data_IF_611492684237
#
_entry.id   IF_611492684237
#
_cell.length_a   1.000
_cell.length_b   1.000
_cell.length_c   1.000
_cell.angle_alpha   90.00
_cell.angle_beta   90.00
_cell.angle_gamma   90.00
#
_symmetry.space_group_name_H-M   'P 1'
#
loop_
_entity.id
_entity.type
_entity.pdbx_description
1 polymer ?
#
# COMPACT_ATOMS: atom_id res chain seq x y z
N UNK A 1 64.10 -8.89 -21.24
CA UNK A 1 63.91 -9.18 -22.37
C UNK A 1 62.37 -9.41 -21.75
N UNK A 2 61.18 -8.05 -22.14
CA UNK A 2 60.05 -8.60 -23.18
C UNK A 2 59.40 -9.40 -22.62
N UNK A 3 57.91 -8.75 -22.43
CA UNK A 3 56.79 -8.20 -22.63
C UNK A 3 55.77 -8.16 -22.02
N UNK A 4 55.28 -6.90 -21.73
CA UNK A 4 53.95 -6.51 -21.69
C UNK A 4 52.78 -7.33 -22.46
N UNK A 5 51.56 -7.07 -21.88
CA UNK A 5 50.33 -7.11 -22.34
C UNK A 5 49.24 -7.39 -21.15
N UNK A 6 48.80 -5.80 -20.31
CA UNK A 6 47.89 -4.74 -20.80
C UNK A 6 46.24 -5.91 -21.17
N UNK A 7 45.30 -5.76 -20.38
CA UNK A 7 44.23 -6.87 -21.19
C UNK A 7 43.02 -6.08 -19.83
N UNK A 8 43.07 -4.51 -20.49
CA UNK A 8 41.74 -4.02 -19.47
C UNK A 8 40.33 -4.41 -20.33
N UNK A 9 39.52 -5.11 -19.27
CA UNK A 9 38.21 -5.59 -19.67
C UNK A 9 37.49 -4.58 -18.59
N UNK A 10 36.88 -3.46 -18.87
CA UNK A 10 35.99 -2.65 -18.10
C UNK A 10 34.90 -3.45 -18.61
N UNK A 11 33.71 -4.06 -17.69
CA UNK A 11 32.23 -4.56 -17.73
C UNK A 11 32.05 -3.49 -17.18
N UNK A 12 31.90 -2.57 -17.92
CA UNK A 12 30.32 -1.27 -17.39
C UNK A 12 29.25 -2.02 -17.62
N UNK A 13 28.80 -3.02 -16.28
CA UNK A 13 27.16 -3.11 -16.05
C UNK A 13 26.42 -2.19 -16.01
N UNK A 14 25.87 -1.74 -17.18
CA UNK A 14 25.03 -1.05 -17.39
C UNK A 14 23.68 -1.84 -17.10
N UNK A 15 23.43 -1.95 -15.96
CA UNK A 15 21.98 -2.07 -15.57
C UNK A 15 21.32 -1.33 -16.06
N UNK A 16 20.64 -1.35 -17.67
CA UNK A 16 19.72 -0.38 -17.34
C UNK A 16 18.12 -0.97 -16.78
N UNK A 17 17.81 0.09 -15.75
CA UNK A 17 16.25 0.66 -14.89
C UNK A 17 15.79 0.68 -16.06
N UNK A 18 15.27 -0.29 -16.59
CA UNK A 18 13.16 -0.40 -17.52
C UNK A 18 12.61 -1.16 -16.45
N UNK A 19 12.46 -0.88 -15.66
CA UNK A 19 11.27 -1.41 -15.00
C UNK A 19 10.15 -0.26 -15.21
N UNK A 20 10.48 1.06 -15.93
CA UNK A 20 9.22 2.11 -16.04
C UNK A 20 9.66 3.00 -16.91
N UNK A 21 8.40 3.29 -18.05
CA UNK A 21 8.82 4.04 -18.78
C UNK A 21 8.94 5.20 -19.06
N UNK A 22 10.03 6.00 -19.29
CA UNK A 22 10.08 7.12 -18.82
C UNK A 22 8.97 8.08 -19.34
N UNK A 23 9.01 9.29 -18.99
CA UNK A 23 7.63 10.22 -19.46
C UNK A 23 7.48 10.44 -20.58
N UNK A 24 8.58 10.57 -21.50
CA UNK A 24 8.35 10.63 -22.70
C UNK A 24 7.54 9.26 -23.36
N UNK A 25 8.10 7.89 -22.53
CA UNK A 25 7.55 6.88 -23.27
C UNK A 25 6.20 6.45 -23.03
N UNK A 26 5.98 6.93 -21.63
CA UNK A 26 4.38 6.87 -21.24
C UNK A 26 3.83 8.08 -22.12
N UNK A 27 3.99 8.97 -22.35
CA UNK A 27 3.29 10.25 -23.08
C UNK A 27 3.20 9.28 -24.57
N UNK A 28 4.25 8.64 -25.27
CA UNK A 28 4.20 7.69 -26.46
C UNK A 28 3.03 6.74 -26.82
N UNK A 29 3.44 6.34 -25.52
CA UNK A 29 2.38 4.86 -25.66
C UNK A 29 0.95 5.67 -25.23
N UNK A 30 0.37 6.67 -24.39
CA UNK A 30 -0.91 7.38 -24.37
C UNK A 30 -1.06 7.61 -25.54
N UNK A 31 -0.76 8.48 -26.54
CA UNK A 31 -0.68 8.93 -27.66
C UNK A 31 -1.38 7.71 -28.51
N UNK A 32 -0.25 6.70 -28.65
CA UNK A 32 -0.73 5.27 -29.05
C UNK A 32 -2.05 4.37 -29.53
N UNK A 33 -2.66 4.85 -27.94
CA UNK A 33 -3.87 4.50 -27.57
C UNK A 33 -4.89 4.63 -27.24
N UNK A 34 -4.36 6.65 -27.90
CA UNK A 34 -5.60 7.75 -28.18
C UNK A 34 -6.20 7.47 -29.72
N UNK A 35 -4.80 7.16 -30.58
CA UNK A 35 -5.03 7.05 -32.40
C UNK A 35 -6.12 5.90 -32.79
N UNK A 36 -6.52 4.99 -31.62
CA UNK A 36 -7.41 3.79 -31.50
C UNK A 36 -8.74 4.47 -31.48
N UNK A 37 -9.69 4.92 -32.81
CA UNK A 37 -10.83 5.83 -33.07
C UNK A 37 -12.08 5.15 -31.98
N UNK A 38 -11.66 4.20 -30.55
CA UNK A 38 -12.50 3.44 -29.82
C UNK A 38 -12.34 4.94 -28.47
N UNK A 39 -13.24 6.03 -28.26
CA UNK A 39 -13.37 6.83 -27.24
C UNK A 39 -13.25 5.88 -25.61
N UNK A 40 -12.28 6.65 -24.79
CA UNK A 40 -12.25 5.98 -23.60
C UNK A 40 -13.34 6.15 -22.55
N UNK A 41 -14.31 5.86 -22.93
CA UNK A 41 -15.60 5.83 -21.87
C UNK A 41 -15.40 4.75 -21.09
N UNK A 42 -15.28 3.86 -21.30
CA UNK A 42 -14.90 2.82 -20.55
C UNK A 42 -13.78 1.98 -19.61
N UNK A 43 -12.64 2.22 -19.31
CA UNK A 43 -11.41 2.21 -19.13
C UNK A 43 -11.17 2.69 -17.33
N UNK A 44 -11.82 3.43 -16.92
CA UNK A 44 -12.41 3.90 -15.41
C UNK A 44 -13.28 2.36 -14.92
N UNK A 45 -12.85 1.11 -14.38
CA UNK A 45 -13.41 -0.09 -14.00
C UNK A 45 -12.99 0.42 -12.42
N UNK A 46 -14.35 0.89 -12.12
CA UNK A 46 -13.83 1.66 -10.43
C UNK A 46 -13.65 0.03 -9.63
N UNK A 47 -12.35 0.15 -9.41
CA UNK A 47 -11.51 -0.90 -8.46
C UNK A 47 -12.43 -1.06 -7.28
N UNK A 48 -12.99 -2.23 -7.29
CA UNK A 48 -13.93 -2.64 -6.08
C UNK A 48 -12.94 -3.21 -5.13
N UNK A 49 -12.80 -2.43 -3.97
CA UNK A 49 -12.55 -2.83 -2.98
C UNK A 49 -12.69 -3.62 -2.29
N UNK A 50 -12.18 -4.81 -2.35
CA UNK A 50 -12.63 -5.82 -1.50
C UNK A 50 -11.29 -6.10 -0.07
N UNK A 51 -11.86 -7.01 0.85
CA UNK A 51 -11.42 -7.56 2.03
C UNK A 51 -10.09 -7.95 1.80
N UNK A 52 -10.03 -8.72 0.23
CA UNK A 52 -8.61 -9.10 0.02
C UNK A 52 -7.34 -8.18 -0.42
N UNK A 53 -8.00 -7.22 -1.29
CA UNK A 53 -7.18 -5.86 -2.02
C UNK A 53 -7.16 -4.97 -0.53
N UNK A 54 -7.70 -4.77 0.39
CA UNK A 54 -7.27 -3.89 1.07
C UNK A 54 -6.34 -4.61 2.03
N UNK A 55 -6.36 -5.71 2.59
CA UNK A 55 -5.28 -6.63 3.07
C UNK A 55 -3.74 -6.71 2.37
N UNK A 56 -4.06 -6.54 0.95
CA UNK A 56 -3.11 -6.59 -0.13
C UNK A 56 -2.03 -5.22 -0.03
N UNK A 57 -3.28 -4.26 0.14
CA UNK A 57 -2.56 -2.83 -0.47
C UNK A 57 -1.87 -2.79 1.33
N UNK A 58 -2.35 -2.63 2.26
CA UNK A 58 -2.15 -2.69 3.37
C UNK A 58 -0.28 -3.57 3.81
N UNK A 59 -0.26 -4.61 3.44
CA UNK A 59 1.20 -5.11 3.56
C UNK A 59 1.59 -4.71 2.92
N UNK A 60 1.44 -4.44 1.36
CA UNK A 60 2.83 -3.75 0.50
C UNK A 60 2.83 -1.80 0.78
N UNK A 61 1.90 -1.37 2.08
CA UNK A 61 2.26 -0.25 2.48
C UNK A 61 3.44 -0.21 3.54
N UNK A 62 3.26 -1.55 4.41
CA UNK A 62 3.56 -1.89 5.42
C UNK A 62 5.22 -1.96 5.09
N UNK A 63 4.96 -2.65 4.00
CA UNK A 63 6.68 -2.91 3.29
C UNK A 63 7.54 -1.67 2.99
N UNK A 64 6.67 -0.58 2.02
CA UNK A 64 7.31 0.26 1.70
C UNK A 64 7.33 1.53 2.60
N UNK A 65 6.75 1.72 3.72
CA UNK A 65 6.62 2.94 4.25
C UNK A 65 7.24 2.79 5.70
N UNK A 66 7.03 1.32 6.38
CA UNK A 66 7.32 0.83 7.61
C UNK A 66 8.32 -0.44 7.72
N UNK A 67 9.55 -0.09 6.98
CA UNK A 67 10.10 -1.68 7.18
C UNK A 67 10.47 -2.07 8.05
N UNK A 68 10.72 -1.38 8.92
CA UNK A 68 10.13 -1.96 10.87
C UNK A 68 9.01 -3.42 10.58
N UNK A 69 8.18 -2.85 10.32
CA UNK A 69 7.15 -3.47 10.65
C UNK A 69 7.02 -4.87 9.27
N UNK A 70 7.63 -5.04 8.26
CA UNK A 70 7.79 -5.70 7.41
C UNK A 70 8.20 -7.17 7.39
N UNK A 71 6.94 -7.82 8.55
CA UNK A 71 7.22 -9.15 8.99
C UNK A 71 6.09 -9.74 8.78
N UNK A 72 5.78 -11.44 8.80
CA UNK A 72 4.55 -11.86 8.81
C UNK A 72 4.31 -11.67 10.12
N UNK A 73 5.14 -11.78 11.36
CA UNK A 73 4.18 -11.08 12.84
C UNK A 73 3.39 -9.78 12.93
N UNK A 74 3.89 -9.05 12.17
CA UNK A 74 3.26 -7.39 12.54
C UNK A 74 2.37 -7.38 11.54
N UNK A 75 2.46 -7.69 10.23
CA UNK A 75 0.88 -7.94 9.59
C UNK A 75 -0.36 -8.92 9.77
N UNK A 76 0.51 -10.20 10.52
CA UNK A 76 -0.73 -10.99 11.39
C UNK A 76 -1.48 -10.31 12.49
N UNK A 77 -0.65 -9.37 13.10
CA UNK A 77 -0.99 -7.98 14.25
C UNK A 77 -2.13 -7.35 13.87
N UNK A 78 -2.06 -6.84 12.74
CA UNK A 78 -2.58 -5.85 11.98
C UNK A 78 -4.11 -6.42 11.36
N UNK A 79 -3.75 -7.72 10.80
CA UNK A 79 -5.20 -8.51 10.00
C UNK A 79 -6.04 -8.67 11.61
N UNK A 80 -5.21 -9.01 12.59
CA UNK A 80 -6.12 -9.27 13.68
C UNK A 80 -7.11 -7.93 14.17
N UNK A 81 -6.07 -7.08 14.44
CA UNK A 81 -6.35 -6.16 14.78
C UNK A 81 -7.89 -5.55 14.39
N UNK A 82 -7.40 -5.11 12.73
CA UNK A 82 -8.50 -4.61 12.05
C UNK A 82 -9.40 -5.73 11.40
N UNK A 83 -9.27 -6.90 11.68
CA UNK A 83 -10.20 -7.79 11.44
C UNK A 83 -11.30 -7.66 12.32
N UNK A 84 -10.87 -7.39 14.01
CA UNK A 84 -12.44 -7.04 15.01
C UNK A 84 -13.05 -5.58 14.92
N UNK A 85 -12.07 -4.65 14.27
CA UNK A 85 -12.81 -3.18 13.84
C UNK A 85 -13.62 -3.09 12.93
N UNK A 86 -13.33 -3.58 11.88
CA UNK A 86 -14.80 -3.20 10.45
C UNK A 86 -15.04 -4.80 9.80
N UNK A 87 -13.95 -6.18 10.26
CA UNK A 87 -13.68 -6.82 9.58
C UNK A 87 -13.09 -6.89 8.09
N UNK A 88 -12.22 -5.51 7.84
CA UNK A 88 -11.82 -5.03 7.23
C UNK A 88 -12.58 -4.62 5.60
N UNK A 89 -13.60 -4.06 6.40
CA UNK A 89 -14.70 -3.38 5.65
C UNK A 89 -14.61 -1.80 5.70
N UNK A 90 -14.33 -0.98 4.61
CA UNK A 90 -13.65 0.11 3.91
C UNK A 90 -15.32 0.76 4.48
N UNK A 91 -16.69 0.63 4.12
CA UNK A 91 -17.74 1.12 4.61
C UNK A 91 -18.29 1.01 5.67
N UNK A 92 -17.38 0.31 7.14
CA UNK A 92 -18.01 -0.30 8.23
C UNK A 92 -18.57 0.98 9.24
N UNK A 93 -19.47 1.41 9.21
CA UNK A 93 -19.97 2.77 10.06
C UNK A 93 -20.20 2.18 11.66
N UNK A 94 -19.78 2.96 12.05
CA UNK A 94 -20.21 2.89 14.28
C UNK A 94 -20.97 3.56 14.06
N UNK A 95 -22.67 3.26 14.67
CA UNK A 95 -23.45 4.23 14.99
C UNK A 95 -23.68 4.63 16.40
N UNK A 96 -22.63 4.25 16.94
CA UNK A 96 -22.54 4.86 18.18
C UNK A 96 -21.16 5.82 18.11
N UNK A 97 -20.57 6.28 17.20
CA UNK A 97 -19.41 6.99 17.25
C UNK A 97 -18.89 7.57 16.12
N UNK A 98 -17.65 8.69 16.20
CA UNK A 98 -17.68 8.74 14.62
C UNK A 98 -16.70 7.69 13.69
N UNK A 99 -15.71 6.60 14.49
CA UNK A 99 -15.55 5.61 14.17
C UNK A 99 -15.99 5.31 12.85
N UNK A 100 -15.06 5.16 11.72
CA UNK A 100 -15.65 4.53 10.32
C UNK A 100 -14.11 3.83 9.37
N UNK A 101 -14.87 3.09 8.80
CA UNK A 101 -13.97 2.16 8.01
C UNK A 101 -13.09 1.32 8.20
N UNK A 102 -12.20 0.79 7.86
CA UNK A 102 -11.44 -0.57 8.02
C UNK A 102 -10.71 -0.22 9.29
N UNK A 103 -10.34 0.97 9.84
CA UNK A 103 -9.08 1.16 10.93
C UNK A 103 -10.18 1.59 11.80
N UNK A 104 -11.84 1.84 11.71
CA UNK A 104 -12.52 2.67 12.67
C UNK A 104 -12.09 3.35 13.59
N UNK A 105 -11.47 4.40 12.83
CA UNK A 105 -10.45 5.89 13.03
C UNK A 105 -11.60 6.55 13.55
N UNK A 106 -11.73 7.52 14.61
CA UNK A 106 -12.49 8.83 14.79
C UNK A 106 -12.16 9.69 14.00
N UNK A 107 -13.53 10.51 13.15
CA UNK A 107 -13.04 11.41 12.52
C UNK A 107 -12.85 11.05 10.49
N UNK A 108 -12.78 9.75 10.92
CA UNK A 108 -12.70 9.42 9.14
C UNK A 108 -14.19 9.80 8.38
N UNK A 109 -14.48 10.51 7.64
CA UNK A 109 -15.62 10.70 7.13
C UNK A 109 -16.11 9.11 6.08
N UNK A 110 -17.59 9.39 5.97
CA UNK A 110 -17.99 8.82 4.76
C UNK A 110 -17.48 8.59 3.68
N UNK A 111 -17.23 7.51 3.07
CA UNK A 111 -16.57 7.83 1.36
C UNK A 111 -15.25 8.19 1.58
N UNK A 112 -14.66 8.15 2.31
CA UNK A 112 -12.99 8.08 2.51
C UNK A 112 -12.20 7.57 1.63
N UNK A 113 -11.82 6.69 0.74
CA UNK A 113 -11.40 6.12 -0.16
C UNK A 113 -10.62 4.97 0.53
N UNK A 114 -10.80 3.47 0.44
CA UNK A 114 -9.65 2.56 1.33
C UNK A 114 -8.30 2.53 0.89
N UNK A 115 -7.79 2.85 -0.39
CA UNK A 115 -6.00 3.35 0.39
C UNK A 115 -6.08 4.34 1.53
N UNK A 116 -6.49 5.52 1.71
CA UNK A 116 -6.33 6.49 2.87
C UNK A 116 -6.67 6.12 3.91
N UNK A 117 -8.23 4.90 4.40
CA UNK A 117 -8.46 4.73 5.72
C UNK A 117 -7.18 4.00 6.29
N UNK A 118 -6.48 3.21 5.10
CA UNK A 118 -5.31 2.38 5.56
C UNK A 118 -4.07 3.36 5.95
N UNK A 119 -3.60 4.17 5.24
CA UNK A 119 -2.89 4.81 5.13
C UNK A 119 -2.73 6.06 6.40
N UNK A 120 -4.00 6.08 6.61
CA UNK A 120 -4.44 7.07 8.26
C UNK A 120 -4.19 5.91 9.62
N UNK A 121 -4.93 4.67 9.27
CA UNK A 121 -4.57 3.80 9.92
C UNK A 121 -3.31 3.14 10.44
N UNK A 122 -2.48 3.15 9.56
CA UNK A 122 -1.08 2.45 9.69
C UNK A 122 -0.13 3.85 10.50
N UNK A 123 -0.21 5.47 9.92
CA UNK A 123 0.06 6.22 10.82
C UNK A 123 -0.06 6.87 12.21
N UNK A 124 -1.90 6.57 12.18
CA UNK A 124 -2.29 6.13 13.49
C UNK A 124 -1.66 5.30 14.68
N UNK A 125 -1.39 3.88 14.30
CA UNK A 125 -0.53 2.77 14.31
C UNK A 125 0.92 2.86 15.11
N UNK A 126 1.39 3.45 13.97
CA UNK A 126 2.77 4.37 15.00
C UNK A 126 2.65 5.22 15.69
N UNK A 127 2.01 6.03 15.45
CA UNK A 127 1.87 7.23 16.73
C UNK A 127 1.75 7.13 17.47
N UNK A 128 0.60 6.35 18.23
CA UNK A 128 -0.20 5.76 19.84
C UNK A 128 0.70 4.33 19.94
N UNK A 129 1.58 3.68 19.52
CA UNK A 129 1.78 2.54 19.47
C UNK A 129 3.21 1.51 19.23
N UNK A 130 3.82 2.45 18.19
CA UNK A 130 4.95 1.95 17.54
C UNK A 130 4.46 0.94 16.77
N UNK A 131 3.93 0.26 16.91
CA UNK A 131 3.81 -0.90 15.65
C UNK A 131 2.48 -1.85 15.84
N UNK A 132 2.07 -1.89 14.94
CA UNK A 132 1.15 -3.42 14.87
C UNK A 132 0.78 -4.49 15.85
N UNK A 133 1.74 -5.42 16.35
CA UNK A 133 1.75 -6.23 17.21
C UNK A 133 1.58 -5.37 18.96
N UNK A 134 1.93 -3.93 19.16
CA UNK A 134 1.57 -3.26 20.33
C UNK A 134 0.30 -3.18 20.49
N UNK A 135 -0.81 -2.55 19.13
CA UNK A 135 -1.85 -2.09 18.80
C UNK A 135 -2.51 -3.27 19.03
N UNK A 136 -2.44 -4.21 18.66
CA UNK A 136 -3.26 -5.77 19.02
C UNK A 136 -3.04 -6.41 20.21
N UNK A 137 -2.00 -5.88 20.99
CA UNK A 137 -1.85 -6.25 22.29
C UNK A 137 -2.71 -5.21 23.48
N UNK A 138 -2.84 -4.31 23.04
CA UNK A 138 -3.48 -3.47 23.58
C UNK A 138 -5.09 -3.45 23.73
N UNK A 139 -5.59 -3.50 21.85
CA UNK A 139 -6.78 -4.16 21.73
C UNK A 139 -7.42 -5.70 22.50
N UNK A 140 -6.56 -6.17 22.97
CA UNK A 140 -6.95 -7.72 23.18
C UNK A 140 -7.05 -7.05 24.85
N UNK A 141 -6.52 -6.32 25.58
CA UNK A 141 -6.84 -6.09 27.08
C UNK A 141 -7.51 -5.35 27.63
N UNK A 142 -8.60 -4.30 26.21
CA UNK A 142 -9.09 -2.80 26.76
C UNK A 142 -10.01 -3.38 25.44
N UNK A 143 -10.26 -3.90 24.57
CA UNK A 143 -11.25 -4.11 23.59
C UNK A 143 -11.22 -2.97 22.39
N UNK A 144 -10.42 -2.06 22.48
CA UNK A 144 -10.46 -0.76 21.76
C UNK A 144 -8.65 -0.48 21.57
N UNK A 145 -8.48 0.59 20.15
CA UNK A 145 -7.05 0.65 20.35
C UNK A 145 -6.84 1.71 19.70
#
# INVERSE_FOLDING_TARGET
MKRKLAGLFSWALTMSYTLFPSQSQAMQIADELMDNNESPKNVQKEIRWTKSLSKYYAKALMSAQYEQWDTKSEFRALAKLWGKESAWDHTADNPKSTAYGIPQLLGLKPKTPAPEQIARGLAYIEHRYGKPSVAWAHWRKHGWY
#
